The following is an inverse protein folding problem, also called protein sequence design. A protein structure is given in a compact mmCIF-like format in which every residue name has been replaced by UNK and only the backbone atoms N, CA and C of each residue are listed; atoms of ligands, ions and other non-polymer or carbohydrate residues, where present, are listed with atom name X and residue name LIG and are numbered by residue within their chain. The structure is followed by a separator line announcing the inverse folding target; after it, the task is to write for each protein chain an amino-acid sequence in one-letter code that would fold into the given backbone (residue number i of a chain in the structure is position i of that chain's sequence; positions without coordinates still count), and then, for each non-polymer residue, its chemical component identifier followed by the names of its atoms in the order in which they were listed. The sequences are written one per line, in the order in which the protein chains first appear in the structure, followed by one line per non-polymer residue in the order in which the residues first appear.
data_IF_479372376533
#
_entry.id   IF_479372376533
#
_cell.length_a   1.000
_cell.length_b   1.000
_cell.length_c   1.000
_cell.angle_alpha   90.00
_cell.angle_beta   90.00
_cell.angle_gamma   90.00
#
_symmetry.space_group_name_H-M   'P 1'
#
loop_
_entity.id
_entity.type
_entity.pdbx_description
1 polymer ?
#
# COMPACT_ATOMS: atom_id res chain seq x y z
N UNK A 1 -23.59 -14.39 19.73
CA UNK A 1 -22.94 -13.63 18.85
C UNK A 1 -21.56 -12.99 19.19
N UNK A 2 -21.37 -12.49 20.41
CA UNK A 2 -20.09 -12.33 20.94
C UNK A 2 -19.35 -13.06 20.84
N UNK A 3 -18.80 -13.73 21.03
CA UNK A 3 -18.29 -14.59 20.98
C UNK A 3 -17.46 -14.60 19.23
N UNK A 4 -18.39 -14.82 18.61
CA UNK A 4 -17.94 -14.79 17.14
C UNK A 4 -17.26 -13.47 16.24
N UNK A 5 -17.69 -12.19 17.09
CA UNK A 5 -17.35 -10.72 16.96
C UNK A 5 -15.92 -10.63 17.38
N UNK A 6 -15.81 -11.13 18.94
CA UNK A 6 -14.70 -11.33 19.31
C UNK A 6 -13.94 -11.82 18.53
N UNK A 7 -13.70 -12.82 18.39
CA UNK A 7 -12.94 -14.31 16.75
C UNK A 7 -12.28 -12.94 15.98
N UNK A 8 -13.45 -12.04 15.32
CA UNK A 8 -13.11 -11.74 13.97
C UNK A 8 -12.14 -10.19 14.47
N UNK A 9 -12.07 -9.45 15.82
CA UNK A 9 -11.40 -8.51 16.06
C UNK A 9 -10.17 -9.12 16.62
N UNK A 10 -10.11 -10.37 17.29
CA UNK A 10 -8.69 -10.49 17.83
C UNK A 10 -8.09 -10.90 16.48
N UNK A 11 -8.67 -11.60 15.11
CA UNK A 11 -8.20 -12.07 14.08
C UNK A 11 -7.46 -10.64 13.08
N UNK A 12 -7.97 -9.90 13.28
CA UNK A 12 -7.90 -8.38 12.61
C UNK A 12 -6.80 -7.95 13.25
N UNK A 13 -6.55 -7.85 14.93
CA UNK A 13 -5.45 -7.78 15.41
C UNK A 13 -4.21 -8.49 15.08
N UNK A 14 -4.39 -9.45 14.68
CA UNK A 14 -3.20 -10.28 14.12
C UNK A 14 -2.67 -10.24 13.34
N UNK A 15 -3.60 -9.81 12.53
CA UNK A 15 -3.09 -9.78 11.14
C UNK A 15 -2.73 -8.34 10.83
N UNK A 16 -3.23 -7.12 11.40
CA UNK A 16 -2.25 -6.17 12.06
C UNK A 16 -1.00 -6.37 12.63
N UNK A 17 -0.70 -6.87 13.51
CA UNK A 17 0.38 -7.03 14.50
C UNK A 17 1.54 -8.03 13.43
N UNK A 18 1.08 -8.76 12.66
CA UNK A 18 1.92 -9.34 11.43
C UNK A 18 2.01 -8.52 10.58
N UNK A 19 1.19 -7.49 9.75
CA UNK A 19 1.69 -6.84 8.72
C UNK A 19 2.55 -5.32 9.46
N UNK A 20 2.71 -4.81 10.61
CA UNK A 20 3.35 -4.17 11.16
C UNK A 20 4.95 -5.11 11.30
N UNK A 21 4.72 -6.29 11.96
CA UNK A 21 5.74 -7.12 12.06
C UNK A 21 6.71 -7.20 11.24
N UNK A 22 6.02 -7.62 9.66
CA UNK A 22 6.90 -7.90 8.26
C UNK A 22 7.13 -6.46 8.14
N UNK A 23 6.48 -5.47 8.14
CA UNK A 23 6.94 -3.93 8.10
C UNK A 23 8.16 -3.71 8.62
N UNK A 24 8.50 -3.82 10.24
CA UNK A 24 9.36 -3.54 11.00
C UNK A 24 10.54 -4.24 10.35
N UNK A 25 10.96 -5.31 9.33
CA UNK A 25 12.17 -5.79 9.34
C UNK A 25 12.50 -4.71 7.71
N UNK A 26 11.55 -4.49 7.05
CA UNK A 26 12.20 -3.39 5.91
C UNK A 26 12.90 -2.08 6.89
N UNK A 27 11.84 -1.89 7.55
CA UNK A 27 12.25 -0.54 8.40
C UNK A 27 13.23 -0.39 9.07
N UNK A 28 13.71 -1.33 9.94
CA UNK A 28 14.78 -1.98 10.64
C UNK A 28 16.47 -1.75 9.31
N UNK A 29 16.04 -2.36 8.82
CA UNK A 29 17.05 -2.14 7.69
C UNK A 29 17.38 -0.91 6.69
N UNK A 30 16.21 -0.01 6.22
CA UNK A 30 16.44 1.23 5.74
C UNK A 30 16.63 1.99 7.17
N UNK A 31 16.78 2.40 8.33
CA UNK A 31 16.90 2.89 9.47
C UNK A 31 18.31 2.18 9.61
N UNK A 32 18.67 1.68 9.55
CA UNK A 32 20.31 1.06 9.91
C UNK A 32 21.43 1.45 8.82
N UNK A 33 20.72 1.29 7.39
CA UNK A 33 21.41 1.64 6.63
C UNK A 33 21.84 2.89 6.55
N UNK A 34 20.28 3.83 6.62
CA UNK A 34 20.15 5.57 6.49
C UNK A 34 21.47 6.30 7.92
N UNK A 35 21.47 5.56 8.87
CA UNK A 35 22.63 6.04 10.40
C UNK A 35 23.26 5.65 9.77
N UNK A 36 23.74 4.39 9.42
CA UNK A 36 25.40 4.52 8.93
C UNK A 36 25.68 4.96 7.77
N UNK A 37 25.21 5.52 7.11
CA UNK A 37 25.22 6.91 5.47
C UNK A 37 25.29 8.18 6.88
N UNK A 38 24.33 8.31 7.62
CA UNK A 38 25.14 9.66 8.71
C UNK A 38 26.07 9.65 9.03
N UNK A 39 26.60 8.68 10.05
CA UNK A 39 27.88 8.34 10.41
C UNK A 39 29.26 8.36 9.40
N UNK A 40 29.57 7.82 8.47
CA UNK A 40 30.17 7.64 7.50
C UNK A 40 30.79 8.74 6.53
N UNK A 41 29.80 10.00 6.62
CA UNK A 41 29.90 11.33 5.86
C UNK A 41 30.45 10.86 4.25
N UNK A 42 29.89 9.88 3.59
CA UNK A 42 30.13 9.48 2.50
C UNK A 42 29.25 10.25 1.37
N UNK A 43 29.64 10.98 0.62
CA UNK A 43 28.49 11.86 -0.35
C UNK A 43 27.42 10.93 -0.89
N UNK A 44 26.82 11.02 -0.65
CA UNK A 44 25.56 10.74 -1.33
C UNK A 44 25.59 10.97 -2.68
N UNK A 45 25.52 9.97 -3.21
CA UNK A 45 25.16 9.67 -4.65
C UNK A 45 23.79 9.55 -4.52
N UNK A 46 23.57 11.04 -4.37
CA UNK A 46 21.96 11.66 -4.00
C UNK A 46 21.09 11.20 -5.08
N UNK A 47 21.13 9.59 -5.65
CA UNK A 47 20.49 8.88 -6.57
C UNK A 47 18.84 8.39 -6.19
N UNK A 48 17.98 9.16 -6.39
CA UNK A 48 16.78 8.36 -5.80
C UNK A 48 16.14 7.51 -6.40
N UNK A 49 16.29 6.35 -5.81
CA UNK A 49 15.81 5.49 -6.15
C UNK A 49 14.67 4.88 -6.14
N UNK A 50 14.34 4.69 -7.62
CA UNK A 50 12.87 4.16 -7.84
C UNK A 50 12.96 2.41 -7.99
N UNK A 51 11.96 1.72 -7.10
CA UNK A 51 11.72 0.46 -7.76
C UNK A 51 10.50 0.01 -9.00
N UNK A 52 11.28 -0.75 -10.01
CA UNK A 52 10.85 -0.79 -11.02
C UNK A 52 10.22 -2.38 -11.08
N UNK A 53 8.85 -2.71 -11.84
CA UNK A 53 8.93 -3.85 -11.70
C UNK A 53 8.71 -4.70 -13.18
N UNK A 54 9.38 -5.66 -13.78
CA UNK A 54 9.88 -5.93 -15.02
C UNK A 54 9.20 -7.24 -15.25
N UNK A 55 8.64 -7.11 -16.16
CA UNK A 55 8.56 -8.76 -16.75
C UNK A 55 9.24 -9.06 -18.19
N UNK A 56 9.93 -10.37 -18.05
CA UNK A 56 10.82 -10.10 -19.00
C UNK A 56 9.98 -10.63 -20.11
N UNK A 57 10.42 -10.55 -21.54
CA UNK A 57 9.67 -10.58 -22.45
C UNK A 57 9.86 -12.06 -23.47
N UNK A 58 11.24 -12.48 -22.93
CA UNK A 58 12.09 -13.78 -23.18
C UNK A 58 12.87 -14.25 -22.14
N UNK A 59 12.52 -15.66 -21.50
CA UNK A 59 13.66 -15.89 -20.70
C UNK A 59 14.81 -16.77 -21.40
N UNK A 60 16.20 -15.64 -22.22
CA UNK A 60 16.94 -15.96 -23.00
C UNK A 60 17.82 -15.87 -21.96
N UNK A 61 19.19 -16.52 -22.21
CA UNK A 61 20.40 -16.40 -21.67
C UNK A 61 21.12 -15.11 -21.06
N UNK A 62 20.52 -13.90 -22.32
CA UNK A 62 21.37 -12.69 -22.48
C UNK A 62 20.84 -11.97 -21.07
N UNK A 63 19.25 -12.57 -20.60
CA UNK A 63 18.66 -11.54 -19.50
C UNK A 63 18.42 -12.23 -17.81
N UNK A 64 18.96 -13.24 -18.04
CA UNK A 64 19.42 -14.14 -16.71
C UNK A 64 21.02 -13.34 -16.02
N UNK A 65 20.13 -13.58 -14.83
CA UNK A 65 21.16 -13.29 -13.59
C UNK A 65 21.67 -14.67 -13.31
N UNK A 66 22.66 -14.66 -12.76
CA UNK A 66 23.57 -15.80 -12.65
C UNK A 66 23.37 -16.14 -10.68
N UNK A 67 22.79 -16.48 -10.14
CA UNK A 67 22.57 -16.63 -8.78
C UNK A 67 23.52 -17.74 -8.66
N UNK A 68 24.43 -18.06 -7.35
CA UNK A 68 25.13 -19.25 -6.67
C UNK A 68 23.96 -19.76 -5.51
N UNK A 69 23.88 -20.81 -6.07
CA UNK A 69 22.47 -21.80 -4.62
C UNK A 69 23.85 -21.40 -3.64
N UNK A 70 22.98 -21.14 -2.29
CA UNK A 70 24.14 -21.31 -0.94
C UNK A 70 24.09 -23.06 -0.71
N UNK A 71 23.18 -23.57 -1.26
CA UNK A 71 23.10 -25.26 -0.63
C UNK A 71 23.93 -26.22 -1.34
N UNK A 72 23.90 -26.22 -2.61
CA UNK A 72 24.91 -26.96 -3.68
C UNK A 72 26.04 -26.04 -4.16
N UNK A 73 26.31 -24.90 -4.13
CA UNK A 73 27.59 -24.29 -4.93
C UNK A 73 27.21 -24.05 -6.34
N UNK A 74 26.34 -24.41 -6.65
CA UNK A 74 25.92 -24.35 -8.41
C UNK A 74 25.46 -22.97 -8.50
N UNK A 75 25.71 -22.35 -9.58
CA UNK A 75 25.71 -21.42 -10.62
C UNK A 75 23.90 -22.02 -11.35
N UNK A 76 23.08 -21.18 -10.95
CA UNK A 76 21.72 -21.18 -11.85
C UNK A 76 21.23 -19.59 -12.34
N UNK A 77 20.56 -19.44 -13.49
CA UNK A 77 19.89 -18.74 -14.25
C UNK A 77 18.52 -18.27 -12.97
N UNK A 78 18.49 -17.02 -12.89
CA UNK A 78 17.48 -16.27 -12.54
C UNK A 78 17.45 -15.02 -13.35
N UNK A 79 15.40 -14.36 -13.62
CA UNK A 79 14.95 -13.20 -14.37
C UNK A 79 14.96 -12.50 -13.37
N UNK A 80 15.21 -11.26 -12.88
CA UNK A 80 14.80 -10.38 -12.06
C UNK A 80 13.68 -10.09 -12.07
N UNK A 81 12.41 -9.86 -11.81
CA UNK A 81 11.17 -9.63 -12.03
C UNK A 81 11.10 -7.91 -10.96
N UNK A 82 11.78 -7.25 -10.06
CA UNK A 82 12.22 -6.31 -9.49
C UNK A 82 13.34 -5.44 -9.54
N UNK A 83 13.71 -4.58 -9.82
CA UNK A 83 14.61 -3.52 -10.10
C UNK A 83 14.77 -2.14 -9.02
N UNK A 84 15.71 -2.06 -8.41
CA UNK A 84 15.68 -0.61 -7.42
C UNK A 84 17.16 0.11 -8.50
N UNK A 85 16.40 1.29 -8.94
CA UNK A 85 17.08 1.91 -10.07
C UNK A 85 17.80 3.26 -9.53
N UNK A 86 18.60 3.80 -9.64
CA UNK A 86 19.40 5.31 -9.42
C UNK A 86 18.45 6.29 -10.27
N UNK A 87 17.76 7.06 -9.61
CA UNK A 87 17.26 8.34 -10.68
C UNK A 87 17.88 9.73 -10.76
N UNK A 88 19.59 9.53 -11.75
CA UNK A 88 20.19 11.15 -11.75
C UNK A 88 19.44 12.26 -12.22
N UNK A 89 18.50 12.36 -11.87
CA UNK A 89 17.51 13.36 -12.37
C UNK A 89 17.45 14.89 -11.11
N UNK A 90 17.92 15.96 -11.94
CA UNK A 90 17.89 17.30 -11.27
C UNK A 90 15.79 17.79 -10.69
N UNK A 91 15.89 17.16 -9.72
CA UNK A 91 14.45 17.58 -9.16
C UNK A 91 14.57 18.80 -8.84
N UNK A 92 13.93 19.47 -9.90
CA UNK A 92 13.38 21.14 -9.96
C UNK A 92 12.49 21.77 -8.41
N UNK A 93 12.73 22.41 -7.54
CA UNK A 93 12.10 23.17 -6.33
C UNK A 93 10.54 22.50 -6.59
N UNK A 94 9.75 22.54 -7.57
CA UNK A 94 8.49 22.59 -7.47
C UNK A 94 7.97 21.23 -7.40
N UNK A 95 9.07 20.19 -8.12
CA UNK A 95 8.78 18.76 -8.50
C UNK A 95 8.38 18.42 -6.63
N UNK A 96 9.82 19.03 -6.17
CA UNK A 96 9.50 18.43 -4.64
C UNK A 96 8.23 18.49 -3.66
N UNK A 97 8.27 20.35 -3.78
CA UNK A 97 6.88 20.61 -3.22
C UNK A 97 5.67 19.95 -3.47
N UNK A 98 5.54 19.64 -4.76
CA UNK A 98 4.45 19.24 -5.09
C UNK A 98 4.63 17.47 -4.61
N UNK A 99 5.48 16.86 -4.73
CA UNK A 99 5.69 15.54 -4.08
C UNK A 99 5.19 15.60 -2.12
N UNK A 100 6.11 16.75 -1.83
CA UNK A 100 5.63 16.72 -0.33
C UNK A 100 4.23 16.65 -0.18
N UNK A 101 3.69 18.05 -1.19
CA UNK A 101 2.03 18.17 -0.69
C UNK A 101 1.40 16.66 -0.95
N UNK A 102 1.26 15.98 -2.14
CA UNK A 102 0.62 14.93 -2.08
C UNK A 102 0.83 13.50 -1.87
N UNK A 103 2.10 13.27 -0.83
CA UNK A 103 2.29 12.51 -0.07
C UNK A 103 2.06 12.82 1.38
N UNK A 104 1.92 14.30 1.35
CA UNK A 104 0.91 14.67 3.08
C UNK A 104 -0.65 14.67 2.86
N UNK A 105 -0.59 14.78 1.82
CA UNK A 105 -2.52 14.15 1.31
C UNK A 105 -2.88 12.72 1.61
N UNK A 106 -2.00 12.16 1.25
CA UNK A 106 -1.90 10.39 0.79
C UNK A 106 -1.88 9.98 2.55
N UNK A 107 -1.31 10.59 3.24
CA UNK A 107 -1.18 10.42 4.82
C UNK A 107 -2.11 10.87 5.64
N UNK A 108 -2.60 12.21 5.23
CA UNK A 108 -4.04 12.56 5.94
C UNK A 108 -5.03 11.49 5.93
N UNK A 109 -5.57 11.02 4.64
CA UNK A 109 -6.44 9.87 3.85
C UNK A 109 -6.20 9.18 4.75
N UNK A 110 -4.90 8.03 4.54
CA UNK A 110 -4.76 7.19 5.43
C UNK A 110 -4.94 6.94 6.74
N UNK A 111 -4.84 7.91 7.82
CA UNK A 111 -4.93 8.39 9.44
C UNK A 111 -6.33 8.87 9.18
N UNK A 112 -7.16 9.35 8.85
CA UNK A 112 -8.82 9.38 8.24
C UNK A 112 -8.78 7.90 8.38
N UNK A 113 -8.63 7.72 7.42
CA UNK A 113 -9.64 5.72 6.97
C UNK A 113 -9.08 5.03 8.68
N UNK A 114 -8.20 5.10 8.99
CA UNK A 114 -7.65 4.10 10.31
C UNK A 114 -8.49 4.54 11.31
N UNK A 115 -8.66 6.15 11.80
CA UNK A 115 -9.31 6.34 12.54
C UNK A 115 -10.75 6.17 12.72
N UNK A 116 -11.48 6.33 11.49
CA UNK A 116 -12.69 5.84 11.06
C UNK A 116 -12.58 4.59 11.34
N UNK A 117 -11.93 3.60 11.30
CA UNK A 117 -11.92 1.96 11.21
C UNK A 117 -12.19 1.62 12.86
N UNK A 118 -10.95 2.52 13.60
CA UNK A 118 -11.12 2.16 15.15
C UNK A 118 -12.31 2.59 15.67
N UNK A 119 -12.51 4.16 15.00
CA UNK A 119 -14.23 3.97 15.89
C UNK A 119 -15.00 3.37 15.44
N UNK A 120 -15.37 2.99 14.21
CA UNK A 120 -16.41 1.93 14.32
C UNK A 120 -16.15 0.02 14.82
N UNK A 121 -15.07 0.10 14.69
CA UNK A 121 -14.52 -1.31 15.97
C UNK A 121 -14.98 -1.20 16.73
N UNK A 122 -14.83 0.22 18.07
CA UNK A 122 -15.13 0.40 19.24
C UNK A 122 -17.00 0.18 19.49
N UNK A 123 -17.26 0.71 18.30
CA UNK A 123 -18.93 1.02 18.27
C UNK A 123 -19.36 -0.69 17.95
N UNK A 124 -19.30 -1.49 17.55
CA UNK A 124 -19.09 -2.52 17.10
C UNK A 124 -19.73 -2.54 18.12
N UNK A 125 -18.11 -3.15 19.37
CA UNK A 125 -17.83 -3.62 20.42
C UNK A 125 -18.87 -3.18 21.43
N UNK A 126 -19.31 -2.26 21.62
CA UNK A 126 -20.36 -1.28 22.53
C UNK A 126 -21.71 -1.91 22.14
N UNK A 127 -21.66 -2.75 21.59
CA UNK A 127 -23.36 -3.38 20.79
C UNK A 127 -24.11 -2.02 20.06
N UNK A 128 -23.26 -1.40 19.54
CA UNK A 128 -23.95 0.33 18.82
C UNK A 128 -24.05 -0.04 17.56
N UNK A 129 -24.04 -1.02 16.84
CA UNK A 129 -23.71 -1.49 15.58
C UNK A 129 -24.62 -0.56 14.22
N UNK A 130 -26.31 -0.87 14.49
CA UNK A 130 -26.91 0.43 13.82
C UNK A 130 -27.16 1.41 14.05
N UNK A 131 -25.97 2.36 13.95
CA UNK A 131 -26.15 3.72 14.24
C UNK A 131 -25.67 4.41 12.88
N UNK A 132 -26.33 5.49 12.96
CA UNK A 132 -26.31 6.75 11.22
C UNK A 132 -25.02 7.69 11.69
N UNK A 133 -24.23 7.15 12.75
CA UNK A 133 -22.98 7.69 12.76
C UNK A 133 -21.84 6.41 12.48
N UNK A 134 -22.03 5.66 12.23
CA UNK A 134 -21.27 4.69 12.00
C UNK A 134 -21.29 4.25 11.04
N UNK A 135 -22.35 4.25 10.14
CA UNK A 135 -22.63 4.63 8.54
C UNK A 135 -21.70 6.06 8.16
N UNK A 136 -21.68 7.05 8.59
CA UNK A 136 -21.22 7.73 8.08
C UNK A 136 -19.07 7.31 8.34
N UNK A 137 -19.16 6.81 9.14
CA UNK A 137 -17.72 6.32 9.44
C UNK A 137 -17.23 5.52 8.73
N UNK A 138 -18.43 4.76 8.00
CA UNK A 138 -18.07 3.58 7.25
C UNK A 138 -17.77 3.89 5.78
N UNK A 139 -18.62 4.88 5.00
CA UNK A 139 -18.48 5.94 4.31
C UNK A 139 -17.34 6.65 4.36
N UNK A 140 -16.73 7.11 5.12
CA UNK A 140 -15.69 8.24 5.23
C UNK A 140 -14.18 7.13 5.08
N UNK A 141 -14.01 6.34 6.18
CA UNK A 141 -13.48 4.82 5.68
C UNK A 141 -12.98 4.65 3.96
N UNK A 142 -14.41 4.39 3.59
CA UNK A 142 -13.97 3.90 1.76
C UNK A 142 -13.74 5.00 1.02
N UNK A 143 -14.38 5.82 1.30
CA UNK A 143 -13.43 7.07 0.19
C UNK A 143 -12.15 7.50 0.29
N UNK A 144 -11.53 7.45 1.72
CA UNK A 144 -10.32 7.53 1.93
C UNK A 144 -9.46 6.80 1.68
N UNK A 145 -10.28 5.48 2.18
CA UNK A 145 -9.11 4.33 0.98
C UNK A 145 -9.29 4.06 -0.36
N UNK A 146 -10.28 4.86 -1.26
CA UNK A 146 -10.21 4.57 -2.23
C UNK A 146 -9.58 5.95 -2.80
N UNK A 147 -9.70 6.92 -2.31
CA UNK A 147 -8.41 7.84 -2.85
C UNK A 147 -6.92 8.06 -2.33
N UNK A 148 -6.63 7.46 -1.54
CA UNK A 148 -5.05 6.80 -0.97
C UNK A 148 -5.06 6.10 -1.81
N UNK A 149 -6.00 5.18 -2.64
CA UNK A 149 -5.01 4.00 -3.73
C UNK A 149 -5.43 4.51 -4.98
N UNK A 150 -5.67 5.65 -5.24
CA UNK A 150 -5.31 6.54 -6.59
C UNK A 150 -4.68 7.34 -6.42
N UNK A 151 -4.14 8.11 -5.43
CA UNK A 151 -2.79 8.51 -4.97
C UNK A 151 -1.68 7.88 -5.46
N UNK A 152 -1.71 6.67 -4.51
CA UNK A 152 -0.82 5.51 -4.69
C UNK A 152 -0.53 4.98 -6.11
N UNK A 153 -1.53 4.36 -6.68
CA UNK A 153 -1.23 4.75 -8.09
C UNK A 153 -0.99 5.11 -8.96
N UNK A 154 -1.01 6.57 -9.31
CA UNK A 154 -0.30 7.84 -9.85
C UNK A 154 0.75 7.77 -9.64
N UNK A 155 1.15 8.04 -8.49
CA UNK A 155 2.49 7.79 -7.66
C UNK A 155 3.34 6.56 -8.19
N UNK A 156 2.97 5.37 -7.63
CA UNK A 156 3.68 4.47 -9.03
C UNK A 156 3.67 4.23 -10.28
N UNK A 157 2.73 4.64 -11.08
CA UNK A 157 2.99 4.63 -12.60
C UNK A 157 3.65 5.93 -12.86
N UNK A 158 3.98 6.95 -12.46
CA UNK A 158 4.38 8.27 -12.31
C UNK A 158 5.93 8.12 -12.71
N UNK A 159 6.42 6.79 -11.33
CA UNK A 159 7.99 6.58 -11.05
C UNK A 159 8.33 5.30 -11.86
N UNK A 160 7.03 4.64 -12.18
CA UNK A 160 7.70 4.07 -13.40
C UNK A 160 7.66 4.48 -14.99
N UNK A 161 7.25 5.58 -14.92
CA UNK A 161 7.18 6.07 -16.54
C UNK A 161 8.33 7.03 -16.52
N UNK A 162 8.83 7.54 -15.43
CA UNK A 162 10.38 7.93 -15.30
C UNK A 162 11.12 7.31 -15.33
N UNK A 163 11.14 6.27 -15.06
CA UNK A 163 12.22 4.94 -14.72
C UNK A 163 12.32 4.74 -16.24
N UNK A 164 11.36 4.45 -17.05
CA UNK A 164 11.15 3.82 -18.73
C UNK A 164 12.18 5.09 -19.38
N UNK A 165 12.14 6.40 -18.85
CA UNK A 165 12.42 7.43 -19.64
C UNK A 165 14.14 7.41 -19.65
N UNK A 166 14.41 6.69 -18.49
CA UNK A 166 15.96 7.02 -18.69
C UNK A 166 16.88 5.48 -18.46
N UNK A 167 16.07 4.83 -18.36
CA UNK A 167 16.32 3.19 -18.91
C UNK A 167 15.69 2.38 -19.85
N UNK A 168 16.37 1.84 -20.85
CA UNK A 168 15.70 0.88 -21.46
C UNK A 168 16.64 -0.13 -21.20
N UNK A 169 15.54 -1.67 -21.04
CA UNK A 169 16.41 -2.48 -20.59
C UNK A 169 15.82 -3.61 -22.09
N UNK A 170 16.61 -3.87 -22.76
CA UNK A 170 15.94 -4.82 -24.09
C UNK A 170 16.22 -6.36 -23.08
N UNK A 171 14.95 -7.00 -23.71
CA UNK A 171 14.10 -7.69 -23.39
C UNK A 171 13.32 -8.09 -22.29
N UNK A 172 12.87 -6.80 -21.63
CA UNK A 172 12.11 -6.73 -20.54
C UNK A 172 11.05 -5.87 -20.87
N UNK A 173 10.02 -6.10 -20.54
CA UNK A 173 8.64 -4.66 -20.08
C UNK A 173 8.08 -4.42 -19.28
N UNK A 174 8.38 -3.04 -19.10
CA UNK A 174 8.01 -2.57 -17.79
C UNK A 174 6.36 -2.73 -17.30
N UNK A 175 5.98 -3.60 -15.96
CA UNK A 175 4.80 -3.84 -15.43
C UNK A 175 4.46 -2.79 -14.55
N UNK A 176 3.31 -1.88 -15.63
CA UNK A 176 2.56 -1.41 -14.63
C UNK A 176 1.45 -1.42 -13.31
N UNK A 177 1.07 -3.01 -14.40
CA UNK A 177 -0.07 -3.54 -13.13
C UNK A 177 0.52 -3.51 -11.87
N UNK A 178 1.80 -3.85 -11.44
CA UNK A 178 2.28 -4.38 -10.07
C UNK A 178 2.75 -2.85 -9.89
N UNK A 179 2.66 -1.54 -10.61
CA UNK A 179 2.93 -0.46 -9.67
C UNK A 179 1.31 0.12 -9.32
N UNK A 180 0.38 -0.61 -9.83
CA UNK A 180 -0.81 -0.24 -9.50
C UNK A 180 -1.48 -0.61 -8.24
N UNK A 181 -2.02 0.51 -7.09
CA UNK A 181 -2.36 -0.09 -5.71
C UNK A 181 -3.88 -0.36 -6.26
N UNK A 182 -4.03 -1.43 -6.37
CA UNK A 182 -5.79 -2.18 -7.32
C UNK A 182 -5.76 -2.56 -6.19
N UNK A 183 -5.24 -3.09 -5.00
CA UNK A 183 -6.03 -3.54 -3.73
C UNK A 183 -6.08 -2.30 -2.81
N UNK A 184 -5.99 -1.60 -2.16
CA UNK A 184 -6.15 -0.08 -1.67
C UNK A 184 -7.80 0.33 -2.38
N UNK A 185 -7.94 0.03 -3.77
CA UNK A 185 -9.02 0.48 -3.88
C UNK A 185 -10.05 -0.10 -3.61
N UNK A 186 -10.04 -1.81 -4.06
CA UNK A 186 -10.75 -2.72 -3.81
C UNK A 186 -10.91 -2.99 -2.67
N UNK A 187 -10.17 -2.51 -1.20
CA UNK A 187 -10.90 -2.58 -0.16
C UNK A 187 -12.00 -1.33 0.23
N UNK A 188 -11.00 -0.21 -0.64
CA UNK A 188 -12.24 0.87 -0.79
C UNK A 188 -13.80 1.16 -0.97
N UNK A 189 -13.69 0.30 -1.83
CA UNK A 189 -15.00 0.21 -2.65
C UNK A 189 -15.64 -1.07 -1.94
N UNK A 190 -15.05 -2.26 -1.50
CA UNK A 190 -16.10 -2.83 -0.59
C UNK A 190 -16.49 -2.40 0.60
N UNK A 191 -15.69 -1.41 1.34
CA UNK A 191 -15.63 -0.63 2.37
C UNK A 191 -17.42 -0.12 2.17
N UNK A 192 -17.23 0.66 0.86
CA UNK A 192 -18.48 1.40 0.73
C UNK A 192 -19.79 0.45 0.41
N UNK A 193 -19.64 -0.74 -0.29
CA UNK A 193 -20.48 -1.49 -0.51
C UNK A 193 -20.93 -2.19 0.93
N UNK A 194 -20.52 -2.14 1.85
CA UNK A 194 -20.98 -2.60 3.06
C UNK A 194 -21.25 -1.25 3.89
N UNK A 195 -21.03 -0.38 3.94
CA UNK A 195 -21.35 0.87 4.16
C UNK A 195 -23.57 0.73 4.04
N UNK A 196 -23.62 0.84 2.06
CA UNK A 196 -24.69 0.42 1.62
C UNK A 196 -25.57 -0.48 2.38
N UNK A 197 -24.79 -1.77 1.89
CA UNK A 197 -25.38 -2.74 3.27
C UNK A 197 -25.93 -2.80 4.72
N UNK A 198 -25.00 -1.64 5.06
CA UNK A 198 -25.40 -1.63 6.85
C UNK A 198 -26.94 -0.04 6.69
N UNK A 199 -26.93 0.47 5.81
CA UNK A 199 -28.02 1.27 5.56
C UNK A 199 -29.30 0.80 5.58
N UNK A 200 -29.33 -0.20 4.36
CA UNK A 200 -30.07 -1.32 3.99
C UNK A 200 -31.00 -2.16 5.51
N UNK A 201 -29.71 -2.52 6.45
CA UNK A 201 -30.18 -3.22 7.30
C UNK A 201 -31.08 -2.31 8.39
N UNK A 202 -30.15 -0.94 8.65
CA UNK A 202 -30.41 -0.07 9.47
C UNK A 202 -31.92 0.41 9.09
N UNK A 203 -32.47 0.93 7.37
CA UNK A 203 -33.80 1.12 7.41
C UNK A 203 -34.91 -0.07 7.96
N UNK A 204 -34.13 -1.55 7.43
CA UNK A 204 -35.35 -2.12 7.58
C UNK A 204 -35.80 -2.82 9.38
N UNK A 205 -34.55 -2.05 10.14
CA UNK A 205 -34.92 -1.92 11.46
C UNK A 205 -35.93 -0.87 12.07
N UNK A 206 -35.61 0.65 10.89
CA UNK A 206 -36.52 1.61 11.61
C UNK A 206 -37.56 1.19 10.89
N UNK A 207 -38.16 0.65 10.02
CA UNK A 207 -39.45 0.48 9.44
C UNK A 207 -39.84 -0.95 10.27
N UNK A 208 -39.56 -1.83 10.90
CA UNK A 208 -39.90 -3.19 12.18
C UNK A 208 -40.61 -2.28 13.44
N UNK A 209 -39.92 -1.16 13.86
CA UNK A 209 -40.03 -0.54 14.96
C UNK A 209 -40.94 0.41 15.03
N UNK A 210 -41.31 0.75 12.97
CA UNK A 210 -42.44 1.85 13.33
C UNK A 210 -44.13 1.01 12.73
N UNK A 211 -43.80 -0.22 12.98
CA UNK A 211 -45.19 -1.07 12.62
C UNK A 211 -45.84 -1.73 13.75
N UNK A 212 -44.69 -1.93 15.38
CA UNK A 212 -45.08 -2.57 16.21
C UNK A 212 -45.76 -1.08 16.62
#
# INVERSE_FOLDING_TARGET
MKKKLNLFCILIFVVLVCDILSMSNVFIAGFSSGMQHAMENRDIAESNFTSISLLPTELSQDNAQVMTDKATGECRQAWPTQLIVPMDGPTGLFTVIFKLLYTLLFGVLSAAAFVSFVLFVRNVNKNRIFMRGNLRLLRVMGWCLVGAGIIATADGCYDTYLAQQVFSLDGYNVDYGSAANLSGIIFGLFSLVMAEAFAIGLRMKEDQELTI
#
